data_IF_112219987133
#
_entry.id   IF_112219987133
#
_cell.length_a   1.000
_cell.length_b   1.000
_cell.length_c   1.000
_cell.angle_alpha   90.00
_cell.angle_beta   90.00
_cell.angle_gamma   90.00
#
_symmetry.space_group_name_H-M   'P 1'
#
loop_
_entity.id
_entity.type
_entity.pdbx_description
1 polymer ?
#
# COMPACT_ATOMS: atom_id res chain seq x y z
N UNK A 1 -3.10 -5.71 11.80
CA UNK A 1 -1.98 -5.83 11.28
C UNK A 1 -1.81 -5.76 9.41
N UNK A 2 -0.59 -5.49 9.13
CA UNK A 2 -0.26 -4.80 8.04
C UNK A 2 -0.30 -5.90 6.73
N UNK A 3 -1.40 -5.96 5.84
CA UNK A 3 -1.04 -6.93 4.80
C UNK A 3 -0.55 -6.45 3.45
N UNK A 4 -0.15 -4.81 3.69
CA UNK A 4 0.44 -4.31 2.30
C UNK A 4 1.48 -4.97 1.38
N UNK A 5 2.19 -5.49 2.48
CA UNK A 5 3.54 -6.59 1.53
C UNK A 5 3.34 -7.49 1.08
N UNK A 6 1.96 -8.19 1.50
CA UNK A 6 1.91 -9.66 0.68
C UNK A 6 1.02 -9.66 -0.42
N UNK A 7 0.29 -8.58 -0.28
CA UNK A 7 -0.71 -7.97 -1.57
C UNK A 7 0.34 -7.35 -2.64
N UNK A 8 1.59 -6.97 -2.09
CA UNK A 8 1.81 -6.21 -3.48
C UNK A 8 2.69 -7.15 -3.69
N UNK A 9 3.70 -8.50 -2.58
CA UNK A 9 4.38 -9.28 -3.56
C UNK A 9 3.23 -10.38 -4.21
N UNK A 10 2.28 -10.74 -3.92
CA UNK A 10 1.27 -11.37 -4.81
C UNK A 10 1.30 -11.04 -6.01
N UNK A 11 0.93 -9.76 -6.27
CA UNK A 11 0.96 -8.80 -7.51
C UNK A 11 2.25 -9.15 -8.21
N UNK A 12 3.11 -9.67 -7.86
CA UNK A 12 5.21 -9.37 -7.97
C UNK A 12 5.04 -7.94 -8.68
N UNK A 13 5.34 -7.09 -7.65
CA UNK A 13 5.17 -5.46 -7.55
C UNK A 13 6.41 -5.61 -6.62
N UNK A 14 7.22 -4.70 -6.93
CA UNK A 14 8.33 -3.77 -6.26
C UNK A 14 7.58 -2.40 -5.53
N UNK A 15 8.44 -2.04 -4.39
CA UNK A 15 8.08 -0.98 -3.58
C UNK A 15 7.77 0.28 -4.91
N UNK A 16 8.66 0.23 -5.16
CA UNK A 16 8.58 1.46 -6.69
C UNK A 16 7.74 1.90 -7.29
N UNK A 17 7.56 0.50 -7.99
CA UNK A 17 6.12 0.38 -8.61
C UNK A 17 4.98 0.14 -8.16
N UNK A 18 4.58 -0.08 -7.02
CA UNK A 18 3.57 0.17 -5.90
C UNK A 18 3.27 1.93 -5.87
N UNK A 19 4.50 2.24 -5.37
CA UNK A 19 4.89 3.91 -5.22
C UNK A 19 4.16 4.61 -6.72
N UNK A 20 4.55 4.25 -7.63
CA UNK A 20 4.29 4.93 -9.15
C UNK A 20 2.70 4.58 -9.02
N UNK A 21 1.73 3.44 -9.11
CA UNK A 21 0.71 3.55 -9.34
C UNK A 21 0.05 4.05 -8.15
N UNK A 22 0.36 4.67 -6.66
CA UNK A 22 -0.49 5.29 -5.81
C UNK A 22 0.27 6.64 -6.02
N UNK A 23 1.34 7.19 -6.22
CA UNK A 23 2.18 8.58 -6.79
C UNK A 23 2.24 8.69 -5.62
N UNK A 24 3.20 8.47 -4.97
CA UNK A 24 3.93 8.14 -3.59
C UNK A 24 5.39 8.21 -3.87
N UNK A 25 6.20 8.78 -2.77
CA UNK A 25 7.43 7.87 -2.89
C UNK A 25 7.69 6.10 -2.41
N UNK A 26 8.65 6.28 -3.06
CA UNK A 26 9.02 4.48 -2.51
C UNK A 26 9.21 3.98 -1.10
N UNK A 27 10.10 5.18 -0.32
CA UNK A 27 9.64 5.51 0.88
C UNK A 27 9.02 5.21 1.53
N UNK A 28 7.73 6.27 1.32
CA UNK A 28 6.61 5.82 1.82
C UNK A 28 5.90 4.85 1.84
N UNK A 29 5.91 3.98 0.81
CA UNK A 29 5.47 2.51 0.83
C UNK A 29 5.91 1.58 1.88
N UNK A 30 7.58 2.02 1.31
CA UNK A 30 8.43 1.45 2.61
C UNK A 30 7.58 1.49 4.28
N UNK A 31 7.38 2.80 4.68
CA UNK A 31 6.97 3.32 5.49
C UNK A 31 5.90 2.87 6.16
N UNK A 32 4.80 2.23 5.03
CA UNK A 32 3.67 2.03 5.64
C UNK A 32 3.48 0.45 5.54
N UNK A 33 4.22 0.19 4.60
CA UNK A 33 4.62 -2.14 5.07
C UNK A 33 5.22 -2.13 6.44
N UNK A 34 6.50 -1.48 6.92
CA UNK A 34 7.45 -0.97 7.90
C UNK A 34 6.26 -0.83 9.90
N UNK A 35 5.25 -0.54 9.29
CA UNK A 35 4.12 0.25 10.06
C UNK A 35 4.16 1.78 10.92
N UNK A 36 5.68 2.11 10.48
CA UNK A 36 6.15 3.28 10.79
C UNK A 36 4.98 4.53 10.47
N UNK A 37 4.41 4.38 9.33
CA UNK A 37 3.49 5.57 8.91
C UNK A 37 2.31 4.91 8.51
N UNK A 38 0.82 5.64 8.27
CA UNK A 38 -0.13 5.42 7.92
C UNK A 38 -0.52 5.97 6.68
N UNK A 39 -1.09 5.65 5.92
CA UNK A 39 -1.45 6.40 4.52
C UNK A 39 -2.32 7.19 4.78
N UNK A 40 -2.48 8.57 4.10
CA UNK A 40 -3.65 9.50 4.30
C UNK A 40 -5.35 8.43 3.23
N UNK A 41 -6.28 9.21 3.44
CA UNK A 41 -7.50 9.05 3.19
C UNK A 41 -7.37 8.79 1.77
N UNK A 42 -6.58 9.59 1.02
CA UNK A 42 -6.44 9.67 -0.24
C UNK A 42 -5.11 8.55 -0.86
N UNK A 43 -4.80 8.55 -0.31
CA UNK A 43 -3.71 6.84 -0.35
C UNK A 43 -4.73 5.50 -0.28
N UNK A 44 -5.37 5.53 0.71
CA UNK A 44 -5.92 4.44 0.86
C UNK A 44 -7.05 4.35 0.12
N UNK A 45 -7.92 5.42 -0.39
CA UNK A 45 -8.57 5.28 -1.87
C UNK A 45 -7.64 4.38 -2.32
N UNK A 46 -6.73 4.75 -3.40
CA UNK A 46 -5.92 4.48 -4.29
C UNK A 46 -5.61 3.06 -4.21
N UNK A 47 -5.30 2.56 -2.64
CA UNK A 47 -5.08 1.08 -2.66
C UNK A 47 -6.08 0.46 -2.72
N UNK A 48 -7.35 1.13 -2.28
CA UNK A 48 -8.75 0.58 -2.34
C UNK A 48 -8.91 0.10 -3.64
N UNK A 49 -8.98 1.09 -4.68
CA UNK A 49 -9.18 1.21 -5.96
C UNK A 49 -8.11 -0.11 -6.74
N UNK A 50 -6.83 0.29 -6.19
CA UNK A 50 -5.58 -0.91 -7.12
C UNK A 50 -6.15 -2.31 -6.80
N UNK A 51 -6.07 -2.63 -5.39
CA UNK A 51 -6.12 -3.60 -4.97
C UNK A 51 -7.64 -4.38 -5.19
N UNK A 52 -8.11 -3.85 -5.25
CA UNK A 52 -9.69 -4.35 -5.55
C UNK A 52 -10.55 -4.51 -3.86
N UNK A 53 -9.91 -4.19 -2.76
CA UNK A 53 -10.17 -4.32 -1.23
C UNK A 53 -10.06 -3.53 -0.31
N UNK A 54 -10.83 -3.76 0.44
CA UNK A 54 -11.40 -2.53 1.52
C UNK A 54 -9.84 -2.27 2.45
N UNK A 55 -9.18 -1.33 2.73
CA UNK A 55 -8.84 -0.84 3.47
C UNK A 55 -8.57 -1.41 4.77
N UNK A 56 -9.66 -1.91 5.43
CA UNK A 56 -9.97 -2.81 6.73
C UNK A 56 -8.90 -3.92 6.49
N UNK A 57 -9.36 -4.46 5.34
CA UNK A 57 -8.64 -5.92 4.88
C UNK A 57 -6.88 -6.04 4.81
N UNK A 58 -6.57 -4.12 4.23
CA UNK A 58 -5.06 -4.06 3.59
C UNK A 58 -4.27 -3.36 5.17
N UNK A 59 -5.00 -3.28 6.53
CA UNK A 59 -4.47 -2.56 7.48
C UNK A 59 -4.80 -2.68 8.61
N UNK A 60 -6.13 -3.80 8.73
CA UNK A 60 -6.44 -3.84 9.88
C UNK A 60 -6.40 -5.17 9.96
#
# INVERSE_FOLDING_TARGET
MNHLRELRMKKGLTQLELSKVVKVSEKTVSAWELGKRNPKPRELQKLEDFFNIPKEKIFF
#
